data_IF_936978971873
#
_entry.id   IF_936978971873
#
_cell.length_a   1.000
_cell.length_b   1.000
_cell.length_c   1.000
_cell.angle_alpha   90.00
_cell.angle_beta   90.00
_cell.angle_gamma   90.00
#
_symmetry.space_group_name_H-M   'P 1'
#
loop_
_entity.id
_entity.type
_entity.pdbx_description
1 polymer ?
#
# COMPACT_ATOMS: atom_id res chain seq x y z
N UNK A 1 30.12 -2.06 2.89
CA UNK A 1 29.50 -2.22 4.00
C UNK A 1 28.08 -1.90 2.95
N UNK A 2 27.08 -3.01 2.60
CA UNK A 2 26.24 -3.00 1.91
C UNK A 2 25.22 -1.72 1.95
N UNK A 3 25.32 -0.61 1.32
CA UNK A 3 24.15 -0.09 1.37
C UNK A 3 22.94 0.42 0.48
N UNK A 4 22.77 -0.95 0.22
CA UNK A 4 21.71 -1.03 -0.21
C UNK A 4 20.20 -1.46 0.81
N UNK A 5 19.48 -0.95 0.42
CA UNK A 5 17.98 -0.47 1.39
C UNK A 5 17.40 -1.69 0.85
N UNK A 6 17.29 -2.56 2.13
CA UNK A 6 16.23 -3.72 2.33
C UNK A 6 14.50 -3.14 1.76
N UNK A 7 14.56 -1.82 2.23
CA UNK A 7 13.31 -1.33 1.74
C UNK A 7 13.16 -1.01 0.46
N UNK A 8 11.96 -1.42 -0.59
CA UNK A 8 11.78 -0.80 -1.58
C UNK A 8 11.73 0.12 -2.24
N UNK A 9 11.98 0.63 -3.38
CA UNK A 9 11.84 2.18 -3.66
C UNK A 9 10.78 3.13 -2.72
N UNK A 10 10.71 4.09 -2.34
CA UNK A 10 10.24 5.19 -2.02
C UNK A 10 9.09 5.53 -2.41
N UNK A 11 9.20 5.34 -3.91
CA UNK A 11 7.71 5.41 -4.40
C UNK A 11 6.31 4.36 -4.27
N UNK A 12 6.80 3.58 -3.50
CA UNK A 12 6.34 2.10 -3.67
C UNK A 12 5.50 2.15 -2.28
N UNK A 13 6.06 2.86 -1.66
CA UNK A 13 6.08 2.96 -0.04
C UNK A 13 4.92 3.98 0.21
N UNK A 14 4.98 5.08 -0.87
CA UNK A 14 3.44 5.71 -1.12
C UNK A 14 2.40 5.27 -1.27
N UNK A 15 2.44 4.17 -2.15
CA UNK A 15 1.33 3.64 -3.06
C UNK A 15 1.10 2.53 -1.71
N UNK A 16 1.92 2.15 -0.93
CA UNK A 16 1.33 1.08 0.40
C UNK A 16 0.88 2.35 1.61
N UNK A 17 1.54 3.33 1.53
CA UNK A 17 0.91 3.70 3.19
C UNK A 17 -0.69 4.42 2.45
N UNK A 18 -0.68 4.57 1.21
CA UNK A 18 -1.96 5.39 1.11
C UNK A 18 -3.19 3.87 1.55
N UNK A 19 -3.29 2.51 0.46
CA UNK A 19 -3.97 1.62 0.97
C UNK A 19 -4.15 1.61 1.79
N UNK A 20 -2.93 1.34 3.39
CA UNK A 20 -2.95 1.47 4.70
C UNK A 20 -3.72 1.93 5.26
N UNK A 21 -3.92 3.31 4.90
CA UNK A 21 -4.68 4.36 5.36
C UNK A 21 -6.44 4.47 5.02
N UNK A 22 -6.69 3.86 3.81
CA UNK A 22 -7.61 3.84 3.46
C UNK A 22 -8.13 2.69 3.74
N UNK A 23 -7.36 1.75 3.97
CA UNK A 23 -7.75 0.12 4.83
C UNK A 23 -7.99 -0.01 6.27
N UNK A 24 -7.12 1.35 6.95
CA UNK A 24 -7.50 1.60 8.22
C UNK A 24 -8.46 2.14 8.56
N UNK A 25 -8.78 3.29 7.85
CA UNK A 25 -9.88 3.67 7.61
C UNK A 25 -11.72 3.27 7.66
N UNK A 26 -11.80 2.67 6.47
CA UNK A 26 -12.29 1.32 6.10
C UNK A 26 -13.22 0.11 7.58
N UNK A 27 -11.59 -0.36 7.87
CA UNK A 27 -12.17 -0.94 9.16
C UNK A 27 -12.60 -0.52 10.12
N UNK A 28 -12.32 0.90 10.38
CA UNK A 28 -12.28 1.55 12.01
C UNK A 28 -14.25 1.82 11.76
N UNK A 29 -14.53 1.95 10.43
CA UNK A 29 -15.94 2.17 10.17
C UNK A 29 -16.90 0.88 10.37
N UNK A 30 -16.52 -0.02 10.38
CA UNK A 30 -17.02 -1.13 10.69
C UNK A 30 -17.06 -1.58 12.61
N UNK A 31 -15.54 -0.84 12.74
CA UNK A 31 -15.95 -0.91 14.39
C UNK A 31 -16.56 -0.19 15.48
N UNK A 32 -16.60 1.13 15.02
CA UNK A 32 -17.30 1.58 15.63
C UNK A 32 -18.87 1.98 15.18
N UNK A 33 -19.67 0.98 14.75
CA UNK A 33 -20.83 0.89 14.40
C UNK A 33 -20.53 0.85 13.16
N UNK A 34 -21.66 0.17 12.01
CA UNK A 34 -21.85 0.41 10.63
C UNK A 34 -22.03 1.87 9.90
N UNK A 35 -20.77 2.43 9.76
CA UNK A 35 -20.65 3.88 9.31
C UNK A 35 -20.43 3.31 7.78
N UNK A 36 -21.52 3.02 7.29
CA UNK A 36 -21.48 2.82 5.50
C UNK A 36 -20.71 4.26 5.03
N UNK A 37 -20.90 5.46 5.07
CA UNK A 37 -20.04 6.61 4.22
C UNK A 37 -18.67 6.38 4.75
N UNK A 38 -18.59 6.43 5.56
CA UNK A 38 -16.88 6.12 6.06
C UNK A 38 -15.90 5.12 5.30
N UNK A 39 -16.67 3.84 4.94
CA UNK A 39 -16.34 2.31 5.01
C UNK A 39 -16.23 2.53 3.54
N UNK A 40 -17.05 3.40 2.53
CA UNK A 40 -17.40 3.66 1.52
C UNK A 40 -15.98 4.31 1.04
N UNK A 41 -15.58 5.48 1.83
CA UNK A 41 -14.45 6.46 1.59
C UNK A 41 -13.42 5.78 1.57
N UNK A 42 -12.85 5.18 2.75
CA UNK A 42 -12.37 4.22 2.67
C UNK A 42 -12.01 3.44 1.51
N UNK A 43 -12.92 2.78 0.97
CA UNK A 43 -12.76 1.84 0.51
C UNK A 43 -12.16 2.65 -0.87
N UNK A 44 -12.61 3.65 -1.33
CA UNK A 44 -12.00 4.57 -2.19
C UNK A 44 -10.52 4.72 -2.34
N UNK A 45 -10.23 4.91 -1.28
CA UNK A 45 -8.98 5.32 -1.02
C UNK A 45 -8.10 4.73 -0.85
N UNK A 46 -8.11 3.16 -0.97
CA UNK A 46 -7.48 1.49 -0.96
C UNK A 46 -7.82 1.18 -2.52
N UNK A 47 -8.83 1.63 -3.69
CA UNK A 47 -9.15 1.28 -5.17
C UNK A 47 -8.04 2.59 -5.43
N UNK A 48 -8.21 3.69 -5.13
CA UNK A 48 -6.96 5.17 -5.94
C UNK A 48 -5.54 4.28 -5.30
N UNK A 49 -5.52 3.73 -3.75
CA UNK A 49 -3.94 3.17 -3.98
C UNK A 49 -3.50 2.30 -4.76
N UNK A 50 -4.21 1.49 -5.04
CA UNK A 50 -4.43 0.02 -5.98
C UNK A 50 -3.81 0.68 -7.24
N UNK A 51 -4.26 1.33 -7.80
CA UNK A 51 -4.21 2.69 -9.29
C UNK A 51 -2.85 2.87 -9.21
N UNK A 52 -2.51 3.49 -7.60
CA UNK A 52 -1.23 4.19 -7.88
C UNK A 52 -0.10 2.99 -7.90
N UNK A 53 0.05 1.65 -6.95
CA UNK A 53 0.11 0.90 -7.30
C UNK A 53 0.76 0.25 -8.03
N UNK A 54 -0.17 0.40 -9.32
CA UNK A 54 0.00 -0.31 -10.33
C UNK A 54 0.69 0.24 -11.81
N UNK A 55 0.46 1.53 -11.55
CA UNK A 55 1.07 2.66 -12.20
C UNK A 55 2.63 2.71 -11.75
N UNK A 56 3.11 2.54 -10.74
CA UNK A 56 4.40 2.48 -10.05
C UNK A 56 5.24 0.85 -10.24
N UNK A 57 4.68 0.15 -10.70
CA UNK A 57 5.01 -1.25 -11.05
C UNK A 57 5.58 -1.69 -9.55
N UNK A 58 4.84 -1.80 -8.51
CA UNK A 58 4.83 -1.98 -7.22
C UNK A 58 5.60 -3.56 -7.15
N UNK A 59 5.30 -4.30 -7.99
CA UNK A 59 5.63 -5.42 -7.94
C UNK A 59 6.84 -6.17 -8.22
N UNK A 60 7.48 -5.47 -9.49
CA UNK A 60 9.22 -4.77 -9.75
C UNK A 60 9.52 -4.79 -8.44
N UNK A 61 9.43 -3.93 -7.88
CA UNK A 61 9.93 -3.19 -6.47
C UNK A 61 10.22 -4.58 -5.34
N UNK A 62 10.65 -5.41 -5.53
CA UNK A 62 10.91 -6.32 -4.35
C UNK A 62 12.25 -6.82 -4.87
N UNK A 63 13.22 -6.84 -3.71
CA UNK A 63 14.42 -7.32 -3.71
C UNK A 63 14.65 -8.74 -4.19
N UNK A 64 14.96 -8.49 -5.29
CA UNK A 64 15.09 -10.24 -5.80
C UNK A 64 17.07 -10.38 -5.15
N UNK A 65 17.29 -11.19 -4.97
CA UNK A 65 18.54 -11.95 -4.25
C UNK A 65 18.90 -12.38 -5.71
N UNK A 66 20.56 -11.90 -5.78
CA UNK A 66 21.28 -12.35 -6.84
C UNK A 66 21.25 -13.62 -7.14
N UNK A 67 21.12 -14.71 -8.11
CA UNK A 67 21.72 -16.00 -8.21
C UNK A 67 23.30 -16.05 -7.29
N UNK A 68 23.12 -17.32 -6.22
CA UNK A 68 24.29 -17.65 -5.49
C UNK A 68 25.22 -18.05 -6.67
N UNK A 69 26.07 -17.35 -6.76
CA UNK A 69 27.31 -18.00 -7.66
C UNK A 69 28.19 -18.86 -6.72
#
# INVERSE_FOLDING_TARGET
MSSGSHAGRPKSWVAVAIIFIGFAVGGLALVLGPNWPMFWGGSAVVLIGCVIAWAVDIMTDVVVDEPRQ
#
